data_IF_241233448542
#
_entry.id   IF_241233448542
#
_cell.length_a   1.000
_cell.length_b   1.000
_cell.length_c   1.000
_cell.angle_alpha   90.00
_cell.angle_beta   90.00
_cell.angle_gamma   90.00
#
_symmetry.space_group_name_H-M   'P 1'
#
loop_
_entity.id
_entity.type
_entity.pdbx_description
1 polymer ?
#
# COMPACT_ATOMS: atom_id res chain seq x y z
N UNK A 1 -32.18 -6.08 -21.23
CA UNK A 1 -31.63 -5.47 -19.79
C UNK A 1 -30.04 -4.67 -19.70
N UNK A 2 -30.38 -3.43 -20.29
CA UNK A 2 -28.84 -2.77 -20.95
C UNK A 2 -27.97 -3.24 -19.62
N UNK A 3 -28.32 -2.83 -18.10
CA UNK A 3 -27.49 -2.32 -17.50
C UNK A 3 -26.42 -3.87 -16.83
N UNK A 4 -27.51 -5.21 -16.98
CA UNK A 4 -26.37 -6.53 -16.80
C UNK A 4 -25.42 -6.56 -17.66
N UNK A 5 -25.48 -6.33 -19.22
CA UNK A 5 -24.36 -6.09 -19.95
C UNK A 5 -23.24 -5.82 -19.49
N UNK A 6 -23.67 -4.27 -19.25
CA UNK A 6 -22.59 -3.24 -19.06
C UNK A 6 -21.74 -3.37 -16.92
N UNK A 7 -22.44 -3.96 -16.68
CA UNK A 7 -21.60 -4.86 -15.15
C UNK A 7 -20.57 -6.03 -15.23
N UNK A 8 -20.93 -6.77 -16.11
CA UNK A 8 -20.53 -8.20 -16.72
C UNK A 8 -19.16 -7.47 -17.45
N UNK A 9 -19.06 -6.65 -18.14
CA UNK A 9 -18.09 -5.71 -19.11
C UNK A 9 -17.24 -5.12 -17.73
N UNK A 10 -17.99 -4.64 -17.26
CA UNK A 10 -16.24 -3.23 -16.09
C UNK A 10 -16.21 -5.00 -15.11
N UNK A 11 -17.13 -5.91 -14.82
CA UNK A 11 -16.50 -6.84 -13.60
C UNK A 11 -15.15 -7.93 -14.76
N UNK A 12 -15.44 -7.56 -15.80
CA UNK A 12 -14.40 -8.61 -16.62
C UNK A 12 -13.17 -7.38 -16.87
N UNK A 13 -13.23 -6.61 -16.99
CA UNK A 13 -12.26 -5.82 -17.24
C UNK A 13 -11.29 -4.87 -16.05
N UNK A 14 -11.72 -5.69 -14.56
CA UNK A 14 -11.67 -5.05 -13.63
C UNK A 14 -10.48 -6.49 -13.85
N UNK A 15 -11.14 -7.91 -13.38
CA UNK A 15 -10.47 -9.17 -13.48
C UNK A 15 -8.93 -9.01 -14.21
N UNK A 16 -9.21 -8.81 -15.35
CA UNK A 16 -8.17 -8.85 -16.64
C UNK A 16 -6.77 -7.57 -15.85
N UNK A 17 -7.33 -6.31 -15.22
CA UNK A 17 -6.36 -5.62 -14.46
C UNK A 17 -5.90 -6.23 -13.89
N UNK A 18 -6.37 -7.29 -12.58
CA UNK A 18 -5.77 -8.05 -11.38
C UNK A 18 -5.28 -9.13 -12.13
N UNK A 19 -5.76 -10.09 -13.34
CA UNK A 19 -4.81 -11.06 -13.83
C UNK A 19 -3.05 -10.30 -14.26
N UNK A 20 -3.23 -9.43 -14.53
CA UNK A 20 -2.18 -8.54 -15.16
C UNK A 20 -0.98 -8.42 -13.82
N UNK A 21 -1.72 -8.38 -12.50
CA UNK A 21 -0.46 -7.85 -11.06
C UNK A 21 -0.42 -8.61 -10.83
N UNK A 22 1.09 -8.56 -10.37
CA UNK A 22 1.97 -9.62 -9.87
C UNK A 22 1.77 -9.71 -8.37
N UNK A 23 1.45 -10.52 -7.36
CA UNK A 23 1.46 -10.75 -6.04
C UNK A 23 3.00 -10.34 -5.54
N UNK A 24 3.32 -8.99 -4.68
CA UNK A 24 4.56 -8.83 -4.26
C UNK A 24 4.42 -8.84 -2.80
N UNK A 25 5.53 -9.25 -2.07
CA UNK A 25 5.42 -9.13 -0.50
C UNK A 25 4.91 -7.74 0.01
N UNK A 26 4.38 -7.67 0.97
CA UNK A 26 3.73 -6.92 1.64
C UNK A 26 5.58 -6.10 2.20
N UNK A 27 5.40 -4.51 1.35
CA UNK A 27 6.88 -3.73 2.42
C UNK A 27 6.58 -2.43 2.51
N UNK A 28 6.99 -1.97 4.19
CA UNK A 28 6.65 -1.03 4.50
C UNK A 28 7.73 0.39 4.22
N UNK A 29 8.61 -0.33 3.29
CA UNK A 29 9.63 0.92 2.98
C UNK A 29 9.96 1.48 3.55
N UNK A 30 10.40 1.21 5.25
CA UNK A 30 10.56 2.07 6.24
C UNK A 30 12.16 3.10 6.07
N UNK A 31 13.20 2.52 5.54
CA UNK A 31 13.94 3.11 5.14
C UNK A 31 13.74 4.53 4.43
N UNK A 32 12.83 4.24 3.22
CA UNK A 32 12.63 5.14 2.26
C UNK A 32 11.71 6.39 2.89
N UNK A 33 10.77 6.15 4.37
CA UNK A 33 9.93 6.96 4.61
C UNK A 33 10.71 7.87 6.08
N UNK A 34 11.42 7.11 6.26
CA UNK A 34 12.85 7.18 7.47
C UNK A 34 13.80 7.55 6.90
N UNK A 35 14.74 8.47 6.62
CA UNK A 35 15.81 7.73 6.25
C UNK A 35 17.04 8.07 7.59
N UNK A 36 17.86 6.93 7.88
CA UNK A 36 18.42 6.84 8.70
C UNK A 36 17.95 5.78 10.15
N UNK A 37 16.61 5.97 9.96
CA UNK A 37 15.88 4.68 10.99
C UNK A 37 16.67 3.24 10.63
N UNK A 38 16.61 2.70 11.54
CA UNK A 38 16.59 1.06 11.56
C UNK A 38 16.02 0.30 10.82
N UNK A 39 16.03 -0.71 10.17
CA UNK A 39 15.72 -1.77 9.31
C UNK A 39 14.11 -1.99 9.97
N UNK A 40 13.60 -1.28 9.93
CA UNK A 40 12.09 -2.13 10.37
C UNK A 40 10.84 -2.76 9.38
N UNK A 41 11.24 -3.75 10.15
CA UNK A 41 10.18 -5.05 9.56
C UNK A 41 8.52 -5.41 9.69
N UNK A 42 8.09 -4.28 11.06
CA UNK A 42 6.55 -4.46 11.70
C UNK A 42 5.96 -2.95 11.64
N UNK A 43 4.66 -3.62 11.06
CA UNK A 43 3.88 -2.19 11.17
C UNK A 43 3.77 -0.81 12.54
N UNK A 44 3.74 -1.93 14.06
CA UNK A 44 4.01 -1.83 15.11
C UNK A 44 4.90 -0.69 15.06
N UNK A 45 6.12 -0.99 14.87
CA UNK A 45 7.15 -0.08 14.95
C UNK A 45 7.47 1.15 13.36
N UNK A 46 6.66 0.56 12.64
CA UNK A 46 6.75 1.85 11.51
C UNK A 46 5.39 3.05 12.23
N UNK A 47 4.24 2.22 12.88
CA UNK A 47 3.72 3.89 13.40
C UNK A 47 4.52 4.48 14.27
N UNK A 48 5.16 3.78 15.01
CA UNK A 48 5.69 4.08 16.31
C UNK A 48 6.73 5.34 15.77
N UNK A 49 7.66 5.76 15.03
CA UNK A 49 8.26 6.00 14.20
C UNK A 49 7.54 7.30 13.90
N UNK A 50 6.50 7.35 13.33
CA UNK A 50 5.52 7.74 12.21
C UNK A 50 4.82 8.77 13.76
N UNK A 51 4.50 8.30 14.80
CA UNK A 51 4.42 9.08 15.86
C UNK A 51 5.35 10.44 16.33
N UNK A 52 6.58 9.49 16.42
CA UNK A 52 7.73 10.58 16.62
C UNK A 52 7.60 11.90 15.27
N UNK A 53 7.84 11.26 14.42
CA UNK A 53 7.86 11.93 13.11
C UNK A 53 6.74 13.45 13.10
N UNK A 54 5.65 13.37 13.51
CA UNK A 54 4.60 14.11 13.85
C UNK A 54 4.89 14.88 15.04
N UNK A 55 5.36 14.45 16.09
CA UNK A 55 5.61 14.94 16.94
C UNK A 55 6.50 15.69 17.26
N UNK A 56 7.73 15.90 16.55
CA UNK A 56 9.15 16.36 16.36
C UNK A 56 9.26 17.12 14.97
N UNK A 57 9.27 18.48 15.19
CA UNK A 57 9.30 19.25 13.83
C UNK A 57 10.78 19.10 13.00
N UNK A 58 11.66 18.46 13.48
CA UNK A 58 13.35 18.18 13.12
C UNK A 58 13.68 16.73 12.73
N UNK A 59 12.39 15.77 12.92
CA UNK A 59 12.54 14.83 13.08
C UNK A 59 13.05 14.09 11.02
#
# INVERSE_FOLDING_TARGET
>A
MYHSWLDRWDERRARRGEEGKKTTDFVLDAERAFPGAKKITSIEEFCALADQAVADPAF
#
